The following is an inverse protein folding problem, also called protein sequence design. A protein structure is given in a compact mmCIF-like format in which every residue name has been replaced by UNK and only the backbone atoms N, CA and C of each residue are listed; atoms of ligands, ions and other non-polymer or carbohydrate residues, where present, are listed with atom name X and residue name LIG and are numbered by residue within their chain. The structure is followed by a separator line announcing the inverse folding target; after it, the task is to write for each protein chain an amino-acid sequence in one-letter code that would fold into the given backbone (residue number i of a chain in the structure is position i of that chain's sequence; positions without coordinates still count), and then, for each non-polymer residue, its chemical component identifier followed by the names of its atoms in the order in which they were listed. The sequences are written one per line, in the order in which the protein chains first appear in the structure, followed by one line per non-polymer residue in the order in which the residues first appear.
data_IF_592089377856
#
_entry.id   IF_592089377856
#
_cell.length_a   1.000
_cell.length_b   1.000
_cell.length_c   1.000
_cell.angle_alpha   90.00
_cell.angle_beta   90.00
_cell.angle_gamma   90.00
#
_symmetry.space_group_name_H-M   'P 1'
#
loop_
_entity.id
_entity.type
_entity.pdbx_description
1 polymer ?
#
# COMPACT_ATOMS: atom_id res chain seq x y z
N UNK A 1 -10.58 9.38 8.62
CA UNK A 1 -9.83 9.09 7.60
C UNK A 1 -9.39 9.88 7.26
N UNK A 2 -10.27 10.52 5.75
CA UNK A 2 -9.63 11.77 5.21
C UNK A 2 -9.28 13.00 5.83
N UNK A 3 -9.53 13.63 7.30
CA UNK A 3 -9.52 14.58 7.86
C UNK A 3 -8.43 14.51 8.74
N UNK A 4 -7.76 13.10 8.99
CA UNK A 4 -6.51 12.84 9.36
C UNK A 4 -5.48 13.10 8.08
N UNK A 5 -5.65 12.80 6.88
CA UNK A 5 -4.75 12.68 5.62
C UNK A 5 -4.76 14.17 5.68
N UNK A 6 -5.81 15.11 5.57
CA UNK A 6 -5.67 16.55 4.84
C UNK A 6 -4.97 17.36 6.34
N UNK A 7 -5.02 16.48 7.81
CA UNK A 7 -4.42 17.25 8.92
C UNK A 7 -2.68 17.14 8.79
N UNK A 8 -2.24 15.80 8.69
CA UNK A 8 -1.03 15.81 8.64
C UNK A 8 0.02 15.32 7.61
N UNK A 9 -0.98 15.84 6.19
CA UNK A 9 -0.75 15.97 4.98
C UNK A 9 0.45 15.54 4.17
N UNK A 10 0.30 14.39 4.08
CA UNK A 10 1.54 13.13 3.89
C UNK A 10 2.02 13.26 2.53
N UNK A 11 3.28 13.17 2.64
CA UNK A 11 3.53 13.63 1.30
C UNK A 11 3.86 11.86 0.40
N UNK A 12 3.85 11.20 0.94
CA UNK A 12 4.11 9.98 0.63
C UNK A 12 2.82 8.72 1.82
N UNK A 13 2.30 8.41 0.77
CA UNK A 13 1.10 7.35 1.57
C UNK A 13 1.48 5.80 0.78
N UNK A 14 1.92 4.91 1.45
CA UNK A 14 1.88 3.42 1.26
C UNK A 14 0.90 2.13 1.79
N UNK A 15 1.06 1.38 0.54
CA UNK A 15 -0.26 0.30 1.13
C UNK A 15 0.96 -0.99 0.19
N UNK A 16 0.34 -2.27 0.73
CA UNK A 16 0.23 -3.40 0.32
C UNK A 16 -0.56 -3.96 -0.65
N UNK A 17 -0.65 -3.97 -2.48
CA UNK A 17 -2.00 -4.48 -3.11
C UNK A 17 -2.96 -3.37 -2.88
N UNK A 18 -2.53 -1.97 -2.88
CA UNK A 18 -3.57 -0.99 -2.70
C UNK A 18 -4.30 -0.60 -3.84
N UNK A 19 -3.74 -0.48 -4.85
CA UNK A 19 -4.12 0.34 -6.29
C UNK A 19 -5.33 -0.80 -6.98
N UNK A 20 -5.53 -1.89 -6.43
CA UNK A 20 -6.19 -3.06 -6.64
C UNK A 20 -7.15 -3.53 -6.08
N UNK A 21 -7.33 -3.34 -4.45
CA UNK A 21 -7.91 -3.20 -3.11
C UNK A 21 -8.37 -2.70 -1.94
N UNK A 22 -7.28 -1.74 -1.50
CA UNK A 22 -7.52 -0.55 -0.52
C UNK A 22 -8.21 0.76 -1.07
N UNK A 23 -7.86 1.24 -2.10
CA UNK A 23 -7.99 2.53 -2.44
C UNK A 23 -9.50 2.57 -3.54
N UNK A 24 -9.48 1.45 -4.12
CA UNK A 24 -10.92 1.66 -4.99
C UNK A 24 -11.99 0.75 -3.72
N UNK A 25 -11.53 -0.18 -2.93
CA UNK A 25 -12.62 0.17 -1.29
C UNK A 25 -12.92 1.39 -1.09
N UNK A 26 -11.90 2.34 -0.34
CA UNK A 26 -12.54 3.41 0.11
C UNK A 26 -12.96 4.18 -0.91
N UNK A 27 -12.40 4.44 -1.88
CA UNK A 27 -13.26 5.82 -3.13
C UNK A 27 -14.99 4.78 -3.28
N UNK A 28 -15.28 3.44 -3.14
CA UNK A 28 -16.68 3.09 -3.38
C UNK A 28 -17.43 3.10 -2.09
N UNK A 29 -16.85 2.98 -0.88
CA UNK A 29 -17.32 3.19 0.05
C UNK A 29 -17.51 4.66 0.57
N UNK A 30 -16.50 5.77 -0.26
CA UNK A 30 -16.87 7.04 0.20
C UNK A 30 -17.99 7.16 -0.57
N UNK A 31 -18.15 7.04 -1.86
CA UNK A 31 -19.16 6.93 -2.92
C UNK A 31 -20.73 6.61 -2.27
N UNK A 32 -20.72 5.59 -1.67
CA UNK A 32 -21.58 5.25 -1.08
C UNK A 32 -22.65 6.20 0.35
N UNK A 33 -21.66 6.77 0.83
CA UNK A 33 -21.82 8.07 2.11
C UNK A 33 -21.62 9.17 1.55
N UNK A 34 -21.98 9.70 0.06
CA UNK A 34 -22.04 10.52 -0.63
C UNK A 34 -20.39 11.56 -0.31
N UNK A 35 -19.69 10.97 0.03
CA UNK A 35 -18.08 11.68 -0.01
C UNK A 35 -17.39 11.10 -1.48
N UNK A 36 -16.81 12.17 -2.26
CA UNK A 36 -15.55 12.64 -3.08
C UNK A 36 -14.79 12.20 -3.18
N UNK A 37 -13.91 11.17 -3.15
CA UNK A 37 -12.24 11.05 -2.65
C UNK A 37 -11.50 11.67 -3.09
N UNK A 38 -11.80 12.33 -4.48
CA UNK A 38 -10.73 12.72 -5.33
C UNK A 38 -10.90 14.64 -4.36
N UNK A 39 -11.86 14.95 -4.30
CA UNK A 39 -12.22 16.10 -3.63
C UNK A 39 -11.56 16.63 -2.65
N UNK A 40 -11.89 15.04 -1.70
CA UNK A 40 -11.43 15.27 -0.19
C UNK A 40 -9.90 14.86 -0.01
N UNK A 41 -9.69 14.52 -0.54
CA UNK A 41 -7.84 13.98 -0.20
C UNK A 41 -7.40 14.32 -1.35
N UNK A 42 -7.88 14.55 -2.81
CA UNK A 42 -6.91 14.47 -4.00
C UNK A 42 -6.64 13.19 -4.58
N UNK A 43 -6.62 12.08 -4.27
CA UNK A 43 -6.70 10.81 -5.10
C UNK A 43 -7.87 10.51 -5.73
N UNK A 44 -7.53 9.59 -6.83
CA UNK A 44 -8.11 9.60 -7.95
C UNK A 44 -7.17 8.71 -9.01
N UNK A 45 -8.33 7.65 -9.24
CA UNK A 45 -7.98 6.85 -10.54
C UNK A 45 -7.12 7.41 -11.73
N UNK A 46 -6.03 6.98 -12.31
CA UNK A 46 -5.37 7.62 -13.60
C UNK A 46 -5.51 6.73 -14.59
N UNK A 47 -5.17 6.77 -15.65
CA UNK A 47 -5.61 6.11 -17.24
C UNK A 47 -5.09 4.78 -17.23
N UNK A 48 -3.87 4.61 -16.29
CA UNK A 48 -3.09 3.44 -15.97
C UNK A 48 -3.84 2.06 -15.14
N UNK A 49 -4.58 3.28 -14.37
CA UNK A 49 -5.60 2.33 -13.24
C UNK A 49 -5.06 2.79 -12.15
N UNK A 50 -3.95 2.96 -11.71
CA UNK A 50 -3.29 3.35 -10.66
C UNK A 50 -3.97 4.62 -9.46
N UNK A 51 -3.94 4.49 -8.66
CA UNK A 51 -4.50 5.64 -7.22
C UNK A 51 -3.04 6.57 -7.58
N UNK A 52 -3.61 8.06 -8.03
CA UNK A 52 -2.18 9.10 -7.53
C UNK A 52 -3.18 10.38 -6.99
N UNK A 53 -2.00 11.03 -6.93
CA UNK A 53 -2.59 12.48 -6.12
C UNK A 53 -1.17 13.38 -6.23
N UNK A 54 -1.33 14.74 -6.87
CA UNK A 54 -0.87 15.80 -7.36
C UNK A 54 0.84 16.34 -5.86
N UNK A 55 -0.07 16.48 -4.69
CA UNK A 55 0.82 16.62 -3.88
C UNK A 55 1.05 15.35 -3.08
N UNK A 56 1.23 14.33 -3.07
CA UNK A 56 1.02 13.33 -2.29
C UNK A 56 1.25 11.77 -2.97
N UNK A 57 2.75 11.35 -3.36
CA UNK A 57 2.83 10.13 -3.88
C UNK A 57 2.08 8.70 -3.17
N UNK A 58 1.50 7.97 -4.14
CA UNK A 58 1.11 6.67 -3.57
C UNK A 58 2.45 5.53 -3.99
N UNK A 59 2.85 4.82 -3.22
CA UNK A 59 3.66 3.90 -3.14
C UNK A 59 3.14 2.32 -3.02
N UNK A 60 2.63 1.60 -3.56
CA UNK A 60 2.42 0.28 -3.79
C UNK A 60 3.74 -0.91 -3.48
N UNK A 61 3.68 -1.25 -2.23
CA UNK A 61 4.93 -2.26 -2.22
C UNK A 61 4.62 -3.59 -2.67
N UNK A 62 3.91 -4.17 -3.32
CA UNK A 62 3.81 -4.86 -3.96
C UNK A 62 4.20 -5.17 -5.32
N UNK A 63 4.46 -3.47 -6.18
CA UNK A 63 5.16 -3.35 -7.08
C UNK A 63 6.32 -3.70 -7.15
N UNK A 64 7.06 -2.99 -6.28
CA UNK A 64 8.48 -3.57 -5.66
C UNK A 64 8.77 -4.70 -5.48
N UNK A 65 8.14 -5.59 -4.98
CA UNK A 65 7.62 -7.09 -4.33
C UNK A 65 7.95 -8.18 -5.63
N UNK A 66 6.84 -7.54 -6.69
CA UNK A 66 6.68 -8.64 -7.76
C UNK A 66 8.09 -8.18 -8.50
N UNK A 67 8.84 -7.06 -8.82
CA UNK A 67 9.50 -6.50 -9.62
C UNK A 67 11.29 -7.08 -9.10
N UNK A 68 11.48 -6.28 -7.87
CA UNK A 68 12.80 -6.49 -7.35
C UNK A 68 13.03 -7.18 -5.80
N UNK A 69 11.69 -7.75 -5.43
CA UNK A 69 12.26 -8.95 -4.30
C UNK A 69 13.19 -9.96 -4.40
N UNK A 70 13.12 -10.33 -5.82
CA UNK A 70 13.67 -11.44 -6.28
C UNK A 70 13.03 -13.13 -5.55
N UNK A 71 11.87 -12.73 -4.82
CA UNK A 71 10.70 -13.61 -4.22
C UNK A 71 10.34 -14.38 -5.24
N UNK A 72 10.02 -15.62 -4.83
CA UNK A 72 9.34 -16.46 -5.72
C UNK A 72 7.49 -16.22 -5.89
N UNK A 73 6.93 -16.19 -7.02
CA UNK A 73 5.39 -15.86 -6.91
C UNK A 73 4.79 -16.43 -5.82
N UNK A 74 5.21 -17.46 -5.30
CA UNK A 74 4.20 -18.38 -4.08
C UNK A 74 4.51 -17.46 -2.92
N UNK A 75 5.56 -16.77 -2.99
CA UNK A 75 6.06 -15.73 -1.73
C UNK A 75 5.87 -14.56 -1.77
N UNK A 76 5.53 -13.76 -2.80
CA UNK A 76 4.97 -12.76 -2.68
C UNK A 76 3.71 -12.04 -1.97
N UNK A 77 3.13 -12.49 -0.77
CA UNK A 77 1.88 -12.28 0.13
C UNK A 77 2.50 -11.46 1.14
N UNK A 78 2.35 -10.48 1.40
CA UNK A 78 2.39 -9.57 2.84
C UNK A 78 3.36 -10.05 3.78
N UNK A 79 2.89 -11.84 3.96
CA UNK A 79 3.16 -12.43 5.24
C UNK A 79 4.39 -13.12 5.03
N UNK A 80 5.05 -13.89 3.96
CA UNK A 80 5.86 -14.17 3.37
C UNK A 80 7.34 -13.19 2.60
N UNK A 81 6.62 -12.03 2.50
CA UNK A 81 7.94 -11.18 2.46
C UNK A 81 8.10 -10.84 3.64
N UNK A 82 7.34 -10.22 4.68
CA UNK A 82 7.55 -9.76 6.21
C UNK A 82 8.80 -10.80 6.76
N UNK A 83 8.19 -11.93 6.58
CA UNK A 83 9.06 -12.88 7.01
C UNK A 83 10.77 -13.28 6.06
N UNK A 84 10.65 -13.12 4.91
CA UNK A 84 11.65 -13.08 4.36
C UNK A 84 12.56 -11.91 4.32
N UNK A 85 12.13 -10.72 4.36
CA UNK A 85 12.82 -9.05 4.00
C UNK A 85 12.80 -8.58 5.90
N UNK A 86 11.80 -8.77 6.19
CA UNK A 86 11.86 -7.67 8.09
C UNK A 86 12.55 -9.11 8.63
N UNK A 87 12.64 -10.61 8.22
CA UNK A 87 12.71 -11.56 9.61
C UNK A 87 11.62 -11.16 10.71
N UNK A 88 10.57 -10.45 10.40
CA UNK A 88 8.99 -10.33 11.41
C UNK A 88 8.56 -11.60 10.85
N UNK A 89 7.84 -12.16 11.94
CA UNK A 89 6.97 -13.39 12.00
C UNK A 89 5.60 -12.48 12.15
N UNK A 90 4.71 -12.10 10.96
CA UNK A 90 3.69 -11.26 11.14
C UNK A 90 2.01 -12.02 12.02
N UNK A 91 1.64 -11.71 12.72
CA UNK A 91 0.17 -12.30 12.79
C UNK A 91 -0.57 -12.79 11.71
N UNK A 92 -0.94 -14.16 12.10
CA UNK A 92 -1.72 -14.56 10.70
C UNK A 92 -3.08 -15.13 10.97
N UNK A 93 -4.06 -14.48 10.16
CA UNK A 93 -5.76 -14.94 10.40
C UNK A 93 -6.03 -15.41 9.16
N UNK A 94 -6.68 -16.56 9.26
CA UNK A 94 -7.83 -16.37 8.08
C UNK A 94 -8.58 -15.82 7.53
N UNK A 95 -8.77 -15.21 6.07
CA UNK A 95 -9.72 -14.42 5.43
C UNK A 95 -10.74 -14.81 6.27
N UNK A 96 -11.24 -15.37 6.01
CA UNK A 96 -13.12 -16.43 6.25
C UNK A 96 -12.98 -16.19 8.19
N UNK A 97 -12.13 -15.72 8.88
CA UNK A 97 -12.66 -15.78 10.16
C UNK A 97 -12.89 -14.21 10.35
N UNK A 98 -12.58 -13.63 9.50
CA UNK A 98 -12.39 -11.62 9.85
C UNK A 98 -13.69 -11.23 10.08
N UNK A 99 -14.40 -11.76 9.45
CA UNK A 99 -16.06 -11.29 9.68
C UNK A 99 -16.42 -11.80 10.98
N UNK A 100 -16.42 -13.10 11.59
CA UNK A 100 -16.53 -13.33 12.88
C UNK A 100 -15.70 -12.91 13.66
N UNK A 101 -14.79 -12.91 13.67
CA UNK A 101 -13.61 -12.54 14.44
C UNK A 101 -13.47 -10.85 14.86
N UNK A 102 -14.48 -10.20 13.76
CA UNK A 102 -14.79 -8.60 14.12
C UNK A 102 -15.98 -8.65 15.18
N UNK A 103 -16.89 -9.80 15.64
CA UNK A 103 -17.89 -9.46 16.92
C UNK A 103 -17.03 -10.04 18.01
N UNK A 104 -16.99 -11.84 17.79
CA UNK A 104 -16.94 -12.55 18.74
C UNK A 104 -15.71 -12.01 19.76
N UNK A 105 -14.31 -11.58 18.89
CA UNK A 105 -12.69 -11.52 19.44
C UNK A 105 -12.12 -10.13 18.42
N UNK A 106 -12.85 -8.78 19.04
CA UNK A 106 -12.56 -7.70 18.04
C UNK A 106 -10.26 -7.46 18.41
N UNK A 107 -10.20 -7.82 19.73
CA UNK A 107 -8.73 -7.52 20.15
C UNK A 107 -7.83 -8.40 19.09
N UNK A 108 -8.17 -9.61 18.66
CA UNK A 108 -7.64 -10.66 17.60
C UNK A 108 -7.28 -9.99 15.86
N UNK A 109 -8.35 -9.34 15.93
CA UNK A 109 -8.66 -8.96 14.39
C UNK A 109 -8.01 -7.24 14.65
N UNK A 110 -7.84 -6.56 15.66
CA UNK A 110 -6.79 -5.18 15.33
C UNK A 110 -5.44 -5.57 15.60
N UNK A 111 -4.86 -6.46 16.65
CA UNK A 111 -3.82 -7.01 16.47
C UNK A 111 -3.55 -7.38 15.14
N UNK A 112 -4.42 -8.21 14.45
CA UNK A 112 -3.59 -8.66 12.95
C UNK A 112 -3.82 -7.22 12.05
N UNK A 113 -4.79 -6.39 12.26
CA UNK A 113 -4.57 -5.13 11.05
C UNK A 113 -3.28 -4.54 11.55
N UNK A 114 -3.08 -4.24 12.61
CA UNK A 114 -1.73 -3.39 13.06
C UNK A 114 -0.07 -3.90 12.66
N UNK A 115 -0.47 -5.41 13.07
CA UNK A 115 0.36 -5.95 11.99
C UNK A 115 0.73 -6.23 10.75
N UNK A 116 -0.11 -6.10 9.85
CA UNK A 116 -0.50 -5.88 8.62
C UNK A 116 0.64 -4.01 8.13
N UNK A 117 -0.12 -3.03 9.09
CA UNK A 117 0.52 -1.94 8.85
C UNK A 117 1.53 -1.90 9.07
N UNK A 118 2.22 -2.49 10.50
CA UNK A 118 3.58 -2.10 10.70
C UNK A 118 4.13 -2.65 9.27
N UNK A 119 3.70 -3.95 9.35
CA UNK A 119 4.67 -4.96 8.25
C UNK A 119 5.30 -3.90 6.86
N UNK A 120 4.35 -3.41 6.54
CA UNK A 120 3.71 -2.61 5.63
C UNK A 120 5.03 -1.46 5.80
N UNK A 121 4.54 -0.80 6.24
CA UNK A 121 5.12 0.71 7.25
C UNK A 121 6.95 0.23 7.24
N UNK A 122 7.53 -1.03 7.26
CA UNK A 122 8.44 -1.12 7.58
C UNK A 122 9.72 -1.07 6.62
N UNK A 123 8.51 -2.06 5.17
CA UNK A 123 8.91 -2.72 4.59
C UNK A 123 9.57 -1.84 3.45
N UNK A 124 8.04 -0.47 3.70
CA UNK A 124 8.60 0.77 2.73
C UNK A 124 9.81 1.14 3.25
N UNK A 125 10.12 1.53 4.30
CA UNK A 125 11.20 2.43 4.91
C UNK A 125 12.29 1.73 4.63
N UNK A 126 12.48 0.15 4.94
CA UNK A 126 13.91 -0.31 4.97
C UNK A 126 14.36 -0.77 3.41
N UNK A 127 13.33 -0.92 2.62
CA UNK A 127 13.72 -1.46 1.18
C UNK A 127 13.13 -0.72 -0.06
N UNK A 128 11.82 -0.36 0.03
CA UNK A 128 11.64 0.62 -0.87
C UNK A 128 11.53 1.96 -1.16
N UNK A 129 12.10 2.95 0.13
CA UNK A 129 12.08 3.91 0.20
C UNK A 129 13.50 4.31 -0.50
N UNK A 130 14.32 3.91 0.41
CA UNK A 130 15.61 4.17 -0.72
C UNK A 130 16.47 3.68 -1.28
N UNK A 131 15.96 2.88 -1.88
CA UNK A 131 15.81 2.06 -3.56
C UNK A 131 15.27 3.00 -4.47
N UNK A 132 13.64 3.74 -4.96
CA UNK A 132 13.38 4.35 -5.41
C UNK A 132 14.27 5.91 -5.15
N UNK A 133 13.99 6.07 -3.74
CA UNK A 133 14.56 7.58 -4.00
C UNK A 133 16.56 7.63 -4.32
N UNK A 134 17.05 6.61 -4.11
CA UNK A 134 18.32 6.36 -4.90
C UNK A 134 18.46 5.99 -6.65
N UNK A 135 17.62 5.71 -7.23
CA UNK A 135 17.08 5.62 -8.35
C UNK A 135 16.67 6.49 -8.96
N UNK A 136 15.75 7.98 -8.16
CA UNK A 136 15.42 9.14 -8.89
C UNK A 136 16.81 9.97 -8.80
N UNK A 137 17.60 9.69 -7.98
CA UNK A 137 18.82 10.52 -8.43
C UNK A 137 19.73 10.56 -9.55
N UNK A 138 19.38 9.36 -10.62
CA UNK A 138 20.03 9.02 -11.29
C UNK A 138 19.20 9.07 -13.30
N UNK A 139 17.57 8.77 -12.67
CA UNK A 139 16.80 9.02 -13.74
C UNK A 139 16.32 10.31 -13.77
N UNK A 140 16.21 10.98 -14.41
CA UNK A 140 15.29 12.35 -14.78
C UNK A 140 14.31 11.65 -15.18
N UNK A 141 13.06 11.44 -14.07
CA UNK A 141 11.88 11.51 -14.21
C UNK A 141 11.15 12.12 -13.09
N UNK A 142 10.37 12.47 -12.44
CA UNK A 142 9.41 12.48 -10.90
C UNK A 142 9.49 11.16 -10.85
N UNK A 143 9.65 11.36 -9.18
CA UNK A 143 9.55 10.15 -8.69
C UNK A 143 8.14 9.11 -8.56
N UNK A 144 7.15 9.95 -8.99
CA UNK A 144 5.83 8.63 -9.45
C UNK A 144 5.90 8.40 -10.41
N UNK A 145 6.65 8.75 -11.43
CA UNK A 145 6.92 8.47 -13.12
C UNK A 145 8.05 7.64 -12.93
N UNK A 146 9.31 7.30 -12.23
CA UNK A 146 9.83 6.43 -11.85
C UNK A 146 8.95 5.20 -11.06
N UNK A 147 8.41 4.95 -10.44
CA UNK A 147 7.70 4.64 -10.05
C UNK A 147 6.23 3.86 -10.25
N UNK A 148 5.91 4.69 -11.92
CA UNK A 148 5.05 4.11 -12.44
C UNK A 148 5.59 3.31 -13.38
N UNK A 149 6.74 3.96 -14.45
CA UNK A 149 7.45 2.86 -15.01
C UNK A 149 8.19 1.51 -14.44
N UNK A 150 8.66 1.78 -13.08
CA UNK A 150 8.72 0.38 -12.22
C UNK A 150 7.82 -0.65 -12.37
N UNK A 151 6.31 0.22 -12.28
CA UNK A 151 5.02 -0.63 -12.46
C UNK A 151 4.67 -0.95 -13.26
N UNK A 152 4.77 -0.46 -14.28
CA UNK A 152 4.05 -0.65 -15.65
C UNK A 152 5.08 -2.08 -16.70
N UNK A 153 6.12 -1.60 -16.49
CA UNK A 153 7.07 -1.88 -17.74
C UNK A 153 7.17 -3.55 -17.46
N UNK A 154 6.64 -4.43 -16.91
CA UNK A 154 6.98 -5.74 -16.31
C UNK A 154 5.66 -6.64 -15.95
N UNK A 155 4.48 -6.03 -15.87
CA UNK A 155 3.28 -6.44 -15.69
C UNK A 155 2.70 -7.30 -17.24
#
# INVERSE_FOLDING_TARGET
FFEHIMEIRPHIIVTYNGDFFDWPFVETRAAVHDLNMSQEIGFSKNSAGVYSCRPAMHMDCLCWVKRDSYLPVGSQNLKAVAKAKLRYDPVELDPEDMCRLATDEPQVLSNYSVSDAVATYYLYMKYVHPFIFALCTIIPMEPDEVWILINITFI
#
